data_IF_112722530640
#
_entry.id   IF_112722530640
#
_cell.length_a   1.000
_cell.length_b   1.000
_cell.length_c   1.000
_cell.angle_alpha   90.00
_cell.angle_beta   90.00
_cell.angle_gamma   90.00
#
_symmetry.space_group_name_H-M   'P 1'
#
loop_
_entity.id
_entity.type
_entity.pdbx_description
1 polymer ?
#
# COMPACT_ATOMS: atom_id res chain seq x y z
N UNK A 1 -12.97 2.51 -17.35
CA UNK A 1 -12.67 3.38 -18.40
C UNK A 1 -11.26 3.70 -18.10
N UNK A 2 -10.34 3.43 -19.01
CA UNK A 2 -9.08 3.59 -18.83
C UNK A 2 -8.89 5.36 -19.59
N UNK A 3 -9.17 6.20 -19.86
CA UNK A 3 -8.89 7.47 -19.90
C UNK A 3 -9.28 7.87 -18.67
N UNK A 4 -9.54 7.68 -17.53
CA UNK A 4 -9.10 8.81 -16.23
C UNK A 4 -7.70 7.78 -15.68
N UNK A 5 -7.08 9.10 -15.46
CA UNK A 5 -6.00 8.78 -14.80
C UNK A 5 -6.19 7.62 -13.20
N UNK A 6 -6.76 7.52 -12.58
CA UNK A 6 -7.13 6.44 -11.33
C UNK A 6 -8.56 6.23 -11.43
N UNK A 7 -8.56 5.04 -10.64
CA UNK A 7 -9.24 4.47 -10.10
C UNK A 7 -9.88 4.74 -8.61
N UNK A 8 -11.20 4.84 -8.61
CA UNK A 8 -11.66 5.29 -7.27
C UNK A 8 -12.03 4.46 -6.33
N UNK A 9 -10.49 3.33 -5.83
CA UNK A 9 -10.85 2.28 -4.34
C UNK A 9 -9.66 2.26 -3.54
N UNK A 10 -9.81 1.14 -2.70
CA UNK A 10 -9.16 1.25 -1.83
C UNK A 10 -8.33 2.22 -0.73
N UNK A 11 -9.76 2.68 -0.74
CA UNK A 11 -9.43 3.99 0.42
C UNK A 11 -9.07 3.98 1.95
N UNK A 12 -7.49 4.94 2.16
CA UNK A 12 -7.03 4.44 3.42
C UNK A 12 -7.39 6.46 3.91
N UNK A 13 -8.01 6.51 4.90
CA UNK A 13 -8.32 8.11 5.52
C UNK A 13 -7.11 8.09 6.58
N UNK A 14 -6.07 9.18 6.66
CA UNK A 14 -4.96 9.46 7.59
C UNK A 14 -5.15 11.51 7.79
N UNK A 15 -4.78 11.37 9.44
CA UNK A 15 -5.27 12.51 10.12
C UNK A 15 -3.69 12.86 10.44
N UNK A 16 -3.71 14.04 9.36
CA UNK A 16 -2.06 14.82 9.56
C UNK A 16 -1.98 16.40 9.85
N UNK A 17 -1.69 16.20 11.57
CA UNK A 17 -2.15 17.51 12.07
C UNK A 17 -3.96 17.55 12.07
N UNK A 18 -4.15 18.64 11.95
CA UNK A 18 -5.75 19.60 11.34
C UNK A 18 -6.03 19.19 10.19
N UNK A 19 -5.21 18.52 9.12
CA UNK A 19 -5.80 18.26 8.03
C UNK A 19 -6.43 16.44 7.69
N UNK A 20 -6.98 15.90 7.08
CA UNK A 20 -7.42 14.87 6.38
C UNK A 20 -7.24 14.70 5.30
N UNK A 21 -6.52 13.72 4.72
CA UNK A 21 -5.56 13.04 3.57
C UNK A 21 -6.34 12.31 3.23
N UNK A 22 -6.84 11.55 1.76
CA UNK A 22 -7.23 10.58 1.59
C UNK A 22 -6.57 9.97 0.53
N UNK A 23 -5.67 8.37 0.79
CA UNK A 23 -4.79 7.65 -0.46
C UNK A 23 -5.89 6.65 -0.71
N UNK A 24 -5.73 6.51 -1.88
CA UNK A 24 -7.00 5.88 -3.32
C UNK A 24 -5.76 5.41 -3.87
N UNK A 25 -6.61 4.49 -5.11
CA UNK A 25 -5.96 3.78 -6.24
C UNK A 25 -5.56 2.31 -6.30
N UNK A 26 -5.79 1.93 -7.60
CA UNK A 26 -5.69 0.54 -7.71
C UNK A 26 -5.63 0.61 -9.35
N UNK A 27 -4.34 -0.02 -9.26
CA UNK A 27 -3.85 0.46 -11.28
C UNK A 27 -4.26 1.26 -11.47
N UNK A 28 -4.08 1.71 -12.98
CA UNK A 28 -4.36 2.83 -14.13
C UNK A 28 -2.58 3.53 -13.75
N UNK A 29 -2.75 5.02 -12.91
CA UNK A 29 -1.65 5.52 -12.94
C UNK A 29 -0.94 5.28 -11.17
N UNK A 30 -1.51 3.93 -10.59
CA UNK A 30 -1.48 3.45 -9.19
C UNK A 30 -2.12 4.62 -7.89
N UNK A 31 -1.73 4.65 -7.03
CA UNK A 31 -1.90 5.53 -6.17
C UNK A 31 -2.10 7.04 -5.69
N UNK A 32 -3.02 7.57 -5.55
CA UNK A 32 -3.46 9.11 -5.92
C UNK A 32 -3.68 9.66 -3.91
N UNK A 33 -3.04 11.02 -3.88
CA UNK A 33 -4.13 11.83 -2.59
C UNK A 33 -4.50 12.87 -2.97
N UNK A 34 -5.58 12.69 -2.01
CA UNK A 34 -6.44 13.99 -2.09
C UNK A 34 -6.64 14.68 -0.66
N UNK A 35 -6.83 15.75 -0.76
CA UNK A 35 -6.97 16.86 0.71
C UNK A 35 -8.84 16.50 0.80
N UNK A 36 -8.92 15.89 1.72
CA UNK A 36 -10.80 16.02 2.61
C UNK A 36 -10.90 16.75 3.50
N UNK A 37 -12.23 17.94 3.18
CA UNK A 37 -12.81 18.42 4.53
C UNK A 37 -12.88 18.17 6.23
N UNK A 38 -12.21 18.96 6.60
CA UNK A 38 -12.44 18.86 8.28
C UNK A 38 -13.00 17.76 8.54
N UNK A 39 -14.22 17.83 8.49
CA UNK A 39 -15.10 16.55 8.46
C UNK A 39 -15.58 15.75 7.01
N UNK A 40 -14.36 14.70 7.14
CA UNK A 40 -13.96 13.62 5.53
C UNK A 40 -14.82 13.07 5.37
N UNK A 41 -16.33 13.64 4.80
CA UNK A 41 -16.81 12.92 3.57
C UNK A 41 -16.76 13.62 2.21
N UNK A 42 -16.12 14.29 2.14
CA UNK A 42 -16.37 15.23 1.19
C UNK A 42 -14.55 15.58 0.35
N UNK A 43 -13.94 15.47 -0.43
CA UNK A 43 -13.00 16.41 -0.69
C UNK A 43 -12.63 17.60 -0.80
N UNK A 44 -11.87 18.33 -0.31
CA UNK A 44 -11.76 19.63 -0.06
C UNK A 44 -11.71 20.52 -1.49
N UNK A 45 -12.71 20.74 -1.95
CA UNK A 45 -12.60 21.53 -3.31
C UNK A 45 -11.71 22.91 -3.65
N UNK A 46 -11.22 23.73 -2.37
CA UNK A 46 -10.35 24.51 -1.91
C UNK A 46 -8.51 24.28 -2.66
N UNK A 47 -8.48 22.37 -2.00
CA UNK A 47 -7.17 22.57 -2.23
C UNK A 47 -6.52 21.83 -3.20
N UNK A 48 -7.05 21.97 -4.52
CA UNK A 48 -6.32 20.81 -5.49
C UNK A 48 -7.27 19.80 -5.74
N UNK A 49 -6.79 19.22 -6.85
CA UNK A 49 -7.21 17.99 -7.47
C UNK A 49 -6.70 16.74 -6.80
N UNK A 50 -6.51 15.30 -6.89
CA UNK A 50 -6.00 14.23 -6.58
C UNK A 50 -4.94 14.41 -7.22
N UNK A 51 -3.66 14.08 -6.44
CA UNK A 51 -2.11 14.10 -7.11
C UNK A 51 -1.71 12.72 -7.17
N UNK A 52 -1.11 11.97 -7.75
CA UNK A 52 -0.01 10.47 -7.81
C UNK A 52 0.89 11.18 -6.62
N UNK A 53 1.50 9.73 -5.65
CA UNK A 53 2.37 9.90 -4.45
C UNK A 53 3.17 8.46 -5.09
N UNK A 54 2.38 7.26 -5.58
CA UNK A 54 3.28 6.44 -5.26
C UNK A 54 3.22 5.94 -6.89
N UNK A 55 3.64 6.09 -8.18
CA UNK A 55 3.75 5.29 -9.41
C UNK A 55 4.64 4.51 -9.73
N UNK A 56 4.50 3.51 -10.53
CA UNK A 56 5.12 2.69 -11.54
C UNK A 56 5.42 2.48 -12.63
N UNK A 57 5.63 3.26 -13.37
CA UNK A 57 5.86 3.87 -14.62
C UNK A 57 6.30 2.69 -15.95
N UNK A 58 6.82 1.55 -15.34
CA UNK A 58 6.98 -0.16 -15.97
C UNK A 58 5.84 -0.64 -15.82
N UNK A 59 5.25 -1.49 -16.60
CA UNK A 59 5.11 -2.86 -17.01
C UNK A 59 2.89 -2.38 -16.94
N UNK A 60 2.57 -2.99 -16.09
CA UNK A 60 0.81 -2.95 -16.04
C UNK A 60 0.50 -1.88 -15.17
N UNK A 61 1.05 -1.26 -14.23
CA UNK A 61 0.98 -0.41 -13.19
C UNK A 61 -0.13 -1.28 -11.98
N UNK A 62 0.65 -2.04 -11.51
CA UNK A 62 0.20 -3.33 -10.50
C UNK A 62 0.00 -2.78 -9.20
N UNK A 63 0.01 -1.36 -8.61
CA UNK A 63 -0.11 -1.09 -7.16
C UNK A 63 -1.52 -0.49 -7.27
N UNK A 64 -1.75 -1.47 -5.73
CA UNK A 64 -2.99 -0.70 -5.21
C UNK A 64 -3.22 -0.66 -3.80
N UNK A 65 -4.05 -0.55 -2.62
CA UNK A 65 -4.28 -1.00 -1.27
C UNK A 65 -3.41 0.21 -0.42
N UNK A 66 -2.84 0.92 -0.76
CA UNK A 66 -2.49 1.85 0.02
C UNK A 66 -2.83 2.17 1.68
N UNK A 67 -1.99 1.95 2.14
CA UNK A 67 -2.02 2.84 3.88
C UNK A 67 -0.90 3.87 4.05
N UNK A 68 -1.37 4.61 4.33
CA UNK A 68 -0.07 5.60 5.12
C UNK A 68 -0.07 5.53 6.90
N UNK A 69 1.22 5.49 7.76
CA UNK A 69 1.14 5.71 8.75
C UNK A 69 2.03 6.96 9.04
N UNK A 70 1.83 7.43 9.97
CA UNK A 70 3.16 8.42 10.96
C UNK A 70 4.05 7.65 11.95
N UNK A 71 5.46 7.41 11.58
CA UNK A 71 6.22 7.01 12.43
C UNK A 71 7.58 7.53 12.75
N UNK A 72 8.04 7.75 14.29
CA UNK A 72 9.02 8.75 14.36
C UNK A 72 9.15 10.11 13.57
N UNK A 73 7.99 10.83 13.36
CA UNK A 73 8.34 12.46 12.80
C UNK A 73 7.95 11.80 10.91
N UNK A 74 8.13 10.44 10.36
CA UNK A 74 8.15 10.52 9.09
C UNK A 74 6.90 9.68 8.26
N UNK A 75 6.49 9.48 7.52
CA UNK A 75 5.55 9.17 6.73
C UNK A 75 5.45 8.29 5.88
N UNK A 76 5.11 6.62 6.15
CA UNK A 76 5.17 5.78 5.62
C UNK A 76 4.27 5.01 4.67
N UNK A 77 4.42 5.40 3.34
CA UNK A 77 3.04 4.89 2.89
C UNK A 77 3.47 3.26 2.10
N UNK A 78 2.41 2.50 3.10
CA UNK A 78 2.49 1.01 2.27
C UNK A 78 1.61 0.79 1.61
N UNK A 79 1.74 -0.41 0.30
CA UNK A 79 0.67 -0.77 -0.67
C UNK A 79 1.06 -1.96 -1.11
N UNK A 80 0.57 -2.51 -2.21
CA UNK A 80 0.76 -3.67 -2.26
C UNK A 80 1.26 -3.79 -4.01
N UNK A 81 2.03 -4.54 -4.55
CA UNK A 81 2.22 -4.81 -5.80
C UNK A 81 2.26 -5.82 -6.57
N UNK A 82 1.60 -6.12 -7.64
CA UNK A 82 1.25 -7.29 -8.27
C UNK A 82 0.18 -8.07 -8.36
N UNK A 83 -0.13 -9.31 -8.74
CA UNK A 83 -1.86 -9.69 -8.83
C UNK A 83 -2.07 -10.88 -7.72
N UNK A 84 -3.08 -10.07 -6.89
CA UNK A 84 -4.01 -10.19 -5.69
C UNK A 84 -4.81 -11.49 -5.73
N UNK A 85 -5.68 -11.78 -7.45
CA UNK A 85 -6.99 -12.34 -7.30
C UNK A 85 -7.36 -13.38 -8.19
N UNK A 86 -7.84 -14.32 -8.30
CA UNK A 86 -7.88 -15.29 -9.02
C UNK A 86 -7.14 -16.62 -9.63
N UNK A 87 -6.13 -16.65 -8.22
CA UNK A 87 -4.98 -16.96 -8.14
C UNK A 87 -5.11 -18.99 -8.86
N UNK A 88 -6.26 -19.09 -8.39
CA UNK A 88 -6.45 -20.42 -8.76
C UNK A 88 -6.96 -20.58 -10.10
N UNK A 89 -7.12 -19.31 -11.21
CA UNK A 89 -7.84 -19.58 -12.81
C UNK A 89 -6.47 -19.05 -13.07
N UNK A 90 -5.70 -17.55 -13.15
CA UNK A 90 -5.15 -17.14 -13.60
C UNK A 90 -3.31 -16.51 -12.64
N UNK A 91 -2.82 -18.05 -12.62
CA UNK A 91 -1.54 -17.47 -11.48
C UNK A 91 -0.57 -16.60 -12.05
N UNK A 92 0.10 -16.04 -11.12
CA UNK A 92 1.10 -14.90 -12.16
C UNK A 92 2.33 -15.79 -12.17
N UNK A 93 3.68 -15.09 -13.07
CA UNK A 93 4.43 -15.64 -12.91
C UNK A 93 5.52 -15.38 -11.87
N UNK A 94 6.39 -16.41 -10.84
CA UNK A 94 7.00 -15.84 -9.92
C UNK A 94 7.92 -14.89 -9.66
N UNK A 95 7.53 -13.56 -8.73
CA UNK A 95 7.59 -12.47 -8.56
C UNK A 95 6.75 -11.55 -9.32
N UNK A 96 5.57 -11.83 -9.42
CA UNK A 96 4.78 -10.99 -10.19
C UNK A 96 3.21 -11.01 -9.03
N UNK A 97 3.17 -11.83 -8.76
CA UNK A 97 2.46 -12.36 -7.33
C UNK A 97 2.29 -11.19 -6.06
N UNK A 98 1.19 -11.00 -6.01
CA UNK A 98 1.00 -9.74 -5.00
C UNK A 98 2.32 -9.92 -3.29
N UNK A 99 2.87 -8.14 -3.59
CA UNK A 99 3.67 -8.26 -2.69
C UNK A 99 3.17 -6.98 -1.54
N UNK A 100 3.48 -6.91 -0.19
CA UNK A 100 3.61 -5.70 0.59
C UNK A 100 5.01 -4.83 0.39
N UNK A 101 5.22 -3.70 -0.24
CA UNK A 101 6.26 -2.92 -0.65
C UNK A 101 5.68 -1.47 0.71
N UNK A 102 7.12 -0.41 0.60
CA UNK A 102 6.39 0.48 2.04
C UNK A 102 7.75 1.62 0.62
N UNK A 103 6.83 2.76 0.80
CA UNK A 103 8.06 4.62 0.75
C UNK A 103 8.21 5.21 1.71
N UNK A 104 8.95 6.05 2.18
CA UNK A 104 8.83 7.14 3.02
C UNK A 104 9.21 8.24 2.53
N UNK A 105 8.68 9.17 3.38
CA UNK A 105 8.56 10.93 3.11
C UNK A 105 8.51 11.69 4.55
N UNK A 106 9.35 12.62 4.58
CA UNK A 106 9.23 13.76 5.85
C UNK A 106 7.87 14.67 5.96
N UNK A 107 7.57 14.05 4.66
CA UNK A 107 6.12 15.20 4.39
C UNK A 107 5.06 13.76 3.73
N UNK A 108 3.52 14.38 4.54
CA UNK A 108 2.62 13.36 4.07
C UNK A 108 2.12 13.39 2.65
N UNK A 109 2.29 14.28 1.86
CA UNK A 109 2.08 14.70 0.73
C UNK A 109 3.16 15.11 -0.83
N UNK A 110 3.89 14.25 -0.26
CA UNK A 110 4.68 14.21 -1.61
C UNK A 110 6.39 13.31 -0.86
N UNK A 111 7.53 13.30 -1.82
CA UNK A 111 8.98 12.73 -1.56
C UNK A 111 8.92 11.55 -0.82
N UNK A 112 7.81 10.42 -1.46
CA UNK A 112 8.30 9.03 -1.28
C UNK A 112 9.14 8.63 -1.80
N UNK A 113 10.26 8.20 -1.02
CA UNK A 113 11.22 7.55 -1.62
C UNK A 113 11.70 5.95 -0.78
N UNK A 114 12.49 5.06 -1.76
CA UNK A 114 12.51 3.75 -0.65
C UNK A 114 13.93 3.63 -0.39
N UNK A 115 14.06 2.58 0.28
CA UNK A 115 14.97 3.10 1.27
C UNK A 115 16.74 2.92 0.89
N UNK A 116 16.47 2.78 -0.73
CA UNK A 116 17.96 2.93 -1.46
C UNK A 116 17.57 4.42 -2.17
N UNK A 117 16.82 5.39 -1.75
CA UNK A 117 16.75 6.74 -2.05
C UNK A 117 15.84 7.03 -3.61
N UNK A 118 15.13 5.75 -3.84
CA UNK A 118 14.45 5.93 -5.56
C UNK A 118 13.20 6.62 -5.10
N UNK A 119 13.21 7.34 -6.08
CA UNK A 119 11.51 7.90 -5.98
C UNK A 119 10.28 7.22 -6.21
N UNK A 120 9.36 7.09 -5.34
CA UNK A 120 8.39 6.18 -5.51
C UNK A 120 7.12 6.48 -6.55
N UNK A 121 7.33 7.33 -7.16
CA UNK A 121 6.45 8.48 -8.24
C UNK A 121 7.82 7.26 -9.61
N UNK A 122 8.65 7.29 -9.36
CA UNK A 122 9.83 6.01 -10.89
C UNK A 122 9.92 4.90 -10.61
N UNK A 123 8.95 4.14 -9.72
CA UNK A 123 9.10 2.91 -9.54
C UNK A 123 9.87 2.13 -7.88
N UNK A 124 9.92 3.33 -7.15
CA UNK A 124 10.76 3.19 -5.76
C UNK A 124 9.92 2.26 -5.40
N UNK A 125 10.02 1.72 -4.21
CA UNK A 125 9.19 0.67 -3.02
C UNK A 125 10.20 -0.06 -2.24
N UNK A 126 10.54 -0.46 -1.05
CA UNK A 126 10.91 -0.95 -0.43
C UNK A 126 10.18 -2.62 0.02
N UNK A 127 11.36 -3.71 -0.85
CA UNK A 127 9.90 -5.24 0.06
C UNK A 127 10.02 -4.98 1.03
N UNK A 128 8.69 -5.31 1.71
CA UNK A 128 8.14 -5.59 3.28
C UNK A 128 7.82 -7.12 3.30
N UNK A 129 6.82 -7.78 2.73
CA UNK A 129 6.69 -9.09 2.21
C UNK A 129 5.99 -9.80 1.37
N UNK A 130 6.89 -10.47 0.60
CA UNK A 130 6.84 -10.91 -0.20
C UNK A 130 6.68 -12.90 -0.07
N UNK A 131 5.89 -13.37 -1.08
CA UNK A 131 5.41 -14.92 -1.13
C UNK A 131 6.81 -15.42 -0.37
N UNK A 132 7.08 -16.57 0.68
CA UNK A 132 7.70 -17.04 0.92
C UNK A 132 6.88 -18.56 1.66
N UNK A 133 7.59 -19.64 1.49
CA UNK A 133 7.59 -21.05 2.45
C UNK A 133 5.72 -21.10 1.71
N UNK A 134 4.83 -21.36 2.13
CA UNK A 134 2.81 -21.82 1.97
C UNK A 134 2.32 -20.25 2.09
N UNK A 135 3.22 -19.04 2.43
CA UNK A 135 2.34 -17.92 2.16
C UNK A 135 2.38 -17.30 0.90
N UNK A 136 1.95 -17.19 -0.27
CA UNK A 136 1.36 -16.54 -1.27
C UNK A 136 0.39 -15.80 -1.39
N UNK A 137 1.05 -14.47 -1.99
CA UNK A 137 0.50 -13.50 -2.50
C UNK A 137 -0.13 -12.44 -1.34
N UNK A 138 0.77 -12.25 -0.50
CA UNK A 138 0.42 -11.60 0.78
C UNK A 138 0.23 -10.32 0.15
N UNK A 139 -0.90 -9.47 0.84
CA UNK A 139 -1.11 -8.13 0.87
C UNK A 139 -2.82 -7.37 1.00
N UNK A 140 -3.04 -6.11 0.58
CA UNK A 140 -4.42 -5.55 0.86
C UNK A 140 -4.32 -5.28 2.55
N UNK A 141 -3.04 -4.31 2.80
CA UNK A 141 -2.47 -4.44 4.13
C UNK A 141 -3.08 -3.60 4.86
N UNK A 142 -3.11 -3.44 6.31
CA UNK A 142 -3.15 -2.39 7.05
C UNK A 142 -1.85 -2.34 7.98
N UNK A 143 -1.57 -0.95 8.73
CA UNK A 143 -0.66 -1.10 9.63
C UNK A 143 -1.12 -0.29 10.88
N UNK A 144 -0.75 -1.05 11.93
CA UNK A 144 -1.79 -0.45 13.44
C UNK A 144 -0.49 -0.11 14.70
N UNK A 145 -0.62 0.77 15.50
CA UNK A 145 0.36 0.83 16.72
C UNK A 145 -0.63 0.03 17.55
N UNK A 146 -0.43 -1.45 18.10
CA UNK A 146 -1.04 -2.09 19.05
C UNK A 146 -0.36 -1.64 20.10
N UNK A 147 -1.85 -1.75 21.03
CA UNK A 147 -0.87 -1.28 22.37
C UNK A 147 -0.71 -2.19 23.40
N UNK A 148 -0.23 -3.19 22.77
CA UNK A 148 0.31 -4.60 23.78
C UNK A 148 1.02 -5.00 22.80
N UNK A 149 1.06 -5.42 21.16
CA UNK A 149 1.97 -5.56 20.29
C UNK A 149 3.04 -5.05 19.93
N UNK A 150 2.92 -3.41 19.72
CA UNK A 150 3.44 -2.72 19.11
C UNK A 150 3.49 -2.48 17.94
N UNK A 151 4.02 -1.80 16.91
CA UNK A 151 3.37 -2.01 15.27
C UNK A 151 3.22 -3.68 14.65
N UNK A 152 2.19 -3.37 14.32
CA UNK A 152 1.95 -4.53 13.58
C UNK A 152 1.31 -4.33 11.93
N UNK A 153 1.96 -5.32 11.00
CA UNK A 153 1.24 -6.02 9.84
C UNK A 153 0.45 -6.68 9.89
N UNK A 154 -1.11 -6.18 9.25
CA UNK A 154 -1.75 -7.25 8.67
C UNK A 154 -2.52 -7.18 7.47
N UNK A 155 -2.97 -7.98 7.09
CA UNK A 155 -2.98 -7.93 6.18
C UNK A 155 -3.42 -9.98 5.01
N UNK A 156 -4.07 -9.96 4.13
CA UNK A 156 -4.82 -11.28 3.72
C UNK A 156 -3.62 -11.50 2.90
N UNK A 157 -3.44 -13.94 2.53
CA UNK A 157 -2.69 -14.30 2.18
C UNK A 157 -3.64 -15.84 1.26
N UNK A 158 -2.96 -16.21 0.60
CA UNK A 158 -2.86 -17.50 0.38
C UNK A 158 -2.55 -18.58 0.80
N UNK A 159 -2.79 -19.44 1.92
CA UNK A 159 -2.03 -20.81 1.84
C UNK A 159 -2.27 -22.02 1.20
N UNK A 160 -0.64 -21.46 0.47
CA UNK A 160 -0.59 -22.63 -0.86
C UNK A 160 -0.99 -24.08 -0.24
N UNK A 161 -1.10 -24.68 1.00
CA UNK A 161 -1.63 -25.95 1.79
C UNK A 161 -3.10 -26.12 1.61
N UNK A 162 -3.86 -24.68 1.36
CA UNK A 162 -5.19 -25.25 1.55
C UNK A 162 -5.94 -24.88 0.03
N UNK A 163 -5.83 -23.56 -0.94
CA UNK A 163 -5.77 -23.84 -2.29
C UNK A 163 -5.55 -22.21 -2.51
N UNK A 164 -5.41 -22.23 -4.43
CA UNK A 164 -5.65 -20.65 -4.20
C UNK A 164 -6.97 -19.86 -4.32
N UNK A 165 -8.28 -20.21 -4.16
CA UNK A 165 -9.35 -19.61 -4.28
C UNK A 165 -9.71 -18.48 -3.42
N UNK A 166 -10.28 -17.41 -4.15
CA UNK A 166 -10.26 -16.12 -3.05
C UNK A 166 -10.87 -16.36 -1.98
N UNK A 167 -12.05 -17.36 -1.36
CA UNK A 167 -12.60 -17.71 -0.52
C UNK A 167 -11.81 -18.74 0.61
N UNK A 168 -10.53 -18.52 -0.32
CA UNK A 168 -9.90 -19.46 1.06
C UNK A 168 -8.29 -18.96 1.67
N UNK A 169 -8.75 -17.31 1.19
CA UNK A 169 -7.59 -16.83 1.74
C UNK A 169 -8.11 -16.46 3.12
N UNK A 170 -6.43 -16.52 3.99
CA UNK A 170 -6.24 -15.75 5.25
C UNK A 170 -5.69 -14.81 5.82
N UNK A 171 -6.40 -14.70 6.98
CA UNK A 171 -5.54 -13.70 7.89
C UNK A 171 -5.00 -13.86 8.50
N UNK A 172 -3.63 -12.48 8.14
CA UNK A 172 -1.87 -12.85 8.62
C UNK A 172 -2.10 -11.31 9.57
N UNK A 173 -0.86 -11.54 10.94
CA UNK A 173 -0.43 -10.40 11.33
C UNK A 173 0.91 -10.84 11.53
N UNK A 174 1.69 -9.66 11.30
CA UNK A 174 3.10 -9.70 12.14
C UNK A 174 3.33 -8.59 12.79
N UNK A 175 4.61 -8.67 13.62
CA UNK A 175 4.99 -7.70 14.54
C UNK A 175 5.97 -7.26 13.62
N UNK A 176 5.68 -5.87 13.30
CA UNK A 176 6.88 -4.83 12.57
C UNK A 176 8.37 -4.33 13.53
N UNK A 177 9.21 -4.65 12.89
CA UNK A 177 10.52 -4.37 13.73
C UNK A 177 11.10 -3.13 12.86
N UNK A 178 11.62 -2.16 12.98
CA UNK A 178 12.03 -0.98 12.23
C UNK A 178 13.80 -1.30 12.65
N UNK A 179 14.66 -1.39 11.65
CA UNK A 179 15.79 -1.67 11.43
C UNK A 179 16.32 -0.15 10.34
N UNK A 180 16.89 0.83 10.94
CA UNK A 180 17.28 2.05 10.55
C UNK A 180 16.12 2.72 9.42
N UNK A 181 15.14 2.70 10.16
CA UNK A 181 14.23 3.53 10.19
C UNK A 181 13.35 2.79 9.19
N UNK A 182 13.57 1.35 8.64
CA UNK A 182 12.51 0.78 7.62
C UNK A 182 11.80 -0.15 8.09
N UNK A 183 10.92 -0.77 7.91
CA UNK A 183 9.83 -1.52 8.69
C UNK A 183 10.59 -3.28 7.65
N UNK A 184 10.68 -4.15 8.95
CA UNK A 184 10.95 -5.51 8.34
C UNK A 184 9.70 -6.10 9.07
N UNK A 185 9.56 -7.38 8.57
CA UNK A 185 8.45 -8.54 9.32
C UNK A 185 9.15 -9.91 9.39
#
# INVERSE_FOLDING_TARGET
DSSKSYNAIDANLVKVGNQYLMNFGSFWHDIYQVEMNTTPNTVNSKAGGAYNTIFKPAGTHDIEGSYMINYNGGYYMFFSEGICCNLDKNRPAAGQEYKIKVCRSNSATGGFVDQTGKSCTNGGGTLVLPSHGNIYAPGGQGVYNDPVMGWILYYHYVDTNIGYADGQKLFGVNKIKWVNGWPTV
#
